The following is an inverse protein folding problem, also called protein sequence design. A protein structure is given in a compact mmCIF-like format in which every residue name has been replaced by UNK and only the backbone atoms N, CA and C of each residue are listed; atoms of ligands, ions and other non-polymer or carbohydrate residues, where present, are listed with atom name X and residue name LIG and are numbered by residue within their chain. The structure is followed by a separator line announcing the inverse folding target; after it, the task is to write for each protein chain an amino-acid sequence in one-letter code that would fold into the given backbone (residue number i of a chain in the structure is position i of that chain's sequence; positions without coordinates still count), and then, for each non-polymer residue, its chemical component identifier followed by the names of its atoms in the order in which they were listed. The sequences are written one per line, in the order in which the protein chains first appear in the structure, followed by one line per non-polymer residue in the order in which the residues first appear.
data_IF_058393283844
#
_entry.id   IF_058393283844
#
_cell.length_a   1.000
_cell.length_b   1.000
_cell.length_c   1.000
_cell.angle_alpha   90.00
_cell.angle_beta   90.00
_cell.angle_gamma   90.00
#
_symmetry.space_group_name_H-M   'P 1'
#
loop_
_entity.id
_entity.type
_entity.pdbx_description
1 polymer ?
#
# COMPACT_ATOMS: atom_id res chain seq x y z
N UNK A 1 8.15 -20.89 -10.34
CA UNK A 1 7.82 -22.05 -9.43
C UNK A 1 6.86 -21.37 -8.00
N UNK A 2 7.73 -20.69 -6.89
CA UNK A 2 6.98 -20.23 -6.13
C UNK A 2 5.78 -19.22 -6.24
N UNK A 3 5.61 -18.08 -6.90
CA UNK A 3 4.24 -18.00 -7.39
C UNK A 3 3.45 -18.86 -8.13
N UNK A 4 3.47 -19.28 -9.08
CA UNK A 4 2.52 -20.43 -9.49
C UNK A 4 1.80 -21.61 -7.98
N UNK A 5 2.88 -21.86 -7.71
CA UNK A 5 2.39 -22.86 -6.15
C UNK A 5 1.22 -21.63 -5.20
N UNK A 6 1.49 -20.94 -4.95
CA UNK A 6 0.73 -20.02 -4.40
C UNK A 6 -0.54 -18.71 -5.45
N UNK A 7 -0.65 -19.47 -6.31
CA UNK A 7 -1.62 -18.89 -7.28
C UNK A 7 -1.19 -17.23 -8.05
N UNK A 8 -0.37 -16.96 -7.52
CA UNK A 8 0.11 -15.33 -8.17
C UNK A 8 0.84 -15.51 -9.42
N UNK A 9 -0.01 -14.98 -9.87
CA UNK A 9 0.00 -14.68 -11.66
C UNK A 9 0.58 -13.48 -11.79
N UNK A 10 0.89 -11.99 -10.79
CA UNK A 10 1.21 -10.97 -11.26
C UNK A 10 2.08 -10.43 -9.92
N UNK A 11 2.92 -9.06 -10.61
CA UNK A 11 4.03 -8.62 -9.64
C UNK A 11 3.63 -7.95 -8.59
N UNK A 12 2.06 -7.36 -9.13
CA UNK A 12 1.52 -6.50 -7.37
C UNK A 12 1.24 -7.66 -6.70
N UNK A 13 -0.14 -8.99 -7.80
CA UNK A 13 -0.15 -9.90 -6.16
C UNK A 13 1.51 -11.14 -5.18
N UNK A 14 2.37 -10.42 -5.96
CA UNK A 14 3.26 -10.47 -5.00
C UNK A 14 4.16 -9.93 -3.75
N UNK A 15 3.75 -8.54 -4.57
CA UNK A 15 3.71 -7.52 -3.19
C UNK A 15 3.04 -6.93 -2.54
N UNK A 16 1.46 -7.31 -2.72
CA UNK A 16 0.60 -6.98 -1.86
C UNK A 16 0.77 -8.37 -0.82
N UNK A 17 1.48 -9.82 -1.29
CA UNK A 17 1.43 -10.49 -0.20
C UNK A 17 2.80 -10.83 0.62
N UNK A 18 3.46 -9.99 0.41
CA UNK A 18 4.89 -9.74 0.77
C UNK A 18 4.60 -8.49 2.00
N UNK A 19 3.72 -7.59 1.60
CA UNK A 19 3.28 -6.43 1.83
C UNK A 19 2.90 -6.81 3.48
N UNK A 20 1.28 -7.91 3.10
CA UNK A 20 0.38 -8.09 4.35
C UNK A 20 1.21 -9.06 5.09
N UNK A 21 2.19 -9.67 4.65
CA UNK A 21 2.85 -10.65 5.94
C UNK A 21 3.92 -9.74 6.73
N UNK A 22 4.32 -8.81 6.50
CA UNK A 22 5.29 -7.69 7.33
C UNK A 22 4.13 -7.07 7.89
N UNK A 23 2.64 -6.72 7.53
CA UNK A 23 2.14 -5.92 8.52
C UNK A 23 1.61 -6.53 9.45
N UNK A 24 1.44 -7.98 8.96
CA UNK A 24 1.10 -8.64 9.96
C UNK A 24 1.73 -9.18 10.97
N UNK A 25 3.16 -9.08 11.27
CA UNK A 25 4.16 -9.21 12.25
C UNK A 25 3.65 -7.91 13.27
N UNK A 26 3.21 -7.13 12.14
CA UNK A 26 3.41 -5.37 12.76
C UNK A 26 2.26 -5.26 13.79
N UNK A 27 1.57 -6.23 13.72
CA UNK A 27 -0.10 -5.89 14.27
C UNK A 27 0.70 -6.75 15.53
N UNK A 28 0.97 -7.75 15.68
CA UNK A 28 1.35 -8.16 17.28
C UNK A 28 2.68 -7.32 18.43
N UNK A 29 3.06 -6.43 17.64
CA UNK A 29 4.23 -5.55 18.08
C UNK A 29 3.62 -4.17 18.56
N UNK A 30 3.97 -3.43 19.67
CA UNK A 30 3.34 -2.18 19.51
C UNK A 30 4.52 -1.36 19.04
N UNK A 31 3.77 -0.84 17.40
CA UNK A 31 4.84 -0.19 16.73
C UNK A 31 3.38 0.35 15.63
N UNK A 32 3.70 1.59 15.40
CA UNK A 32 3.12 1.92 14.37
C UNK A 32 3.80 2.15 12.78
N UNK A 33 3.40 1.47 12.01
CA UNK A 33 3.98 0.89 10.79
C UNK A 33 3.28 2.33 9.53
N UNK A 34 4.65 2.43 9.35
CA UNK A 34 4.34 3.61 8.33
C UNK A 34 5.22 3.20 6.68
N UNK A 35 3.88 3.08 5.99
CA UNK A 35 4.13 2.25 4.58
C UNK A 35 3.65 3.65 2.98
N UNK A 36 4.38 3.52 2.10
CA UNK A 36 4.04 4.11 1.13
C UNK A 36 2.78 4.38 0.05
N UNK A 37 2.63 5.14 -0.50
CA UNK A 37 1.19 4.91 -1.12
C UNK A 37 0.97 3.91 -2.13
N UNK A 38 2.09 3.09 -2.78
CA UNK A 38 1.39 1.96 -3.53
C UNK A 38 1.13 0.63 -2.83
N UNK A 39 1.78 0.30 -1.20
CA UNK A 39 1.08 -0.19 -0.18
C UNK A 39 -0.67 -0.58 -0.07
N UNK A 40 -1.20 0.90 -0.54
CA UNK A 40 -2.58 1.35 -0.34
C UNK A 40 -3.06 1.35 -1.93
N UNK A 41 -2.56 1.62 -2.86
CA UNK A 41 -3.16 1.37 -3.69
C UNK A 41 -3.33 0.11 -4.62
N UNK A 42 -2.43 -1.13 -3.81
CA UNK A 42 -3.11 -2.29 -4.16
C UNK A 42 -3.52 -2.77 -3.15
N UNK A 43 -4.48 -1.91 -2.44
CA UNK A 43 -5.52 -2.98 -1.36
C UNK A 43 -4.65 -3.63 -0.31
N UNK A 44 -3.95 -3.66 0.44
CA UNK A 44 -3.25 -4.15 1.46
C UNK A 44 -4.01 -4.04 2.44
N UNK A 45 -4.45 -4.92 3.36
CA UNK A 45 -4.92 -4.44 4.67
C UNK A 45 -4.17 -3.98 5.59
N UNK A 46 -4.45 -2.55 6.18
CA UNK A 46 -3.53 -1.87 7.07
C UNK A 46 -4.13 -2.05 8.55
N UNK A 47 -3.23 -2.18 9.63
CA UNK A 47 -3.64 -2.07 10.80
C UNK A 47 -4.06 -0.96 11.10
N UNK A 48 -5.09 -0.80 12.34
CA UNK A 48 -5.56 0.75 12.33
C UNK A 48 -4.02 1.83 12.81
N UNK A 49 -4.44 2.95 12.53
CA UNK A 49 -3.49 3.85 12.72
C UNK A 49 -2.12 3.74 12.18
N UNK A 50 -2.59 3.27 11.03
CA UNK A 50 -0.90 3.32 10.09
C UNK A 50 -0.69 4.50 9.10
N UNK A 51 0.48 5.04 9.44
CA UNK A 51 0.91 6.25 8.09
C UNK A 51 0.64 6.42 7.09
N UNK A 52 0.54 6.85 5.80
CA UNK A 52 0.09 6.54 4.62
C UNK A 52 0.95 7.76 4.21
N UNK A 53 2.33 7.59 3.37
CA UNK A 53 3.26 8.35 2.86
C UNK A 53 3.16 8.69 1.58
N UNK A 54 2.11 9.31 0.98
CA UNK A 54 2.16 10.09 -0.54
C UNK A 54 3.10 10.58 -0.79
N UNK A 55 3.63 10.25 -1.99
CA UNK A 55 4.87 10.78 -2.82
C UNK A 55 4.41 10.72 -4.50
N UNK A 56 3.49 10.06 -4.96
CA UNK A 56 3.16 10.47 -6.07
C UNK A 56 2.32 12.05 -6.58
N UNK A 57 2.74 12.51 -7.65
CA UNK A 57 2.36 14.01 -7.54
C UNK A 57 2.35 14.20 -9.64
N UNK A 58 1.58 14.89 -9.73
CA UNK A 58 1.58 15.40 -11.10
C UNK A 58 2.76 15.88 -11.59
N UNK A 59 3.71 17.02 -10.61
CA UNK A 59 5.24 17.70 -10.76
C UNK A 59 6.01 16.85 -11.10
N UNK A 60 5.95 15.53 -10.55
CA UNK A 60 7.04 14.61 -10.74
C UNK A 60 6.88 13.81 -12.18
N UNK A 61 5.62 13.44 -12.69
CA UNK A 61 5.17 12.56 -13.27
C UNK A 61 3.57 13.19 -13.86
N UNK A 62 3.55 13.13 -14.75
CA UNK A 62 2.00 14.20 -15.52
C UNK A 62 0.80 13.01 -15.81
N UNK A 63 1.34 11.47 -15.42
CA UNK A 63 0.53 10.40 -15.44
C UNK A 63 -0.04 10.44 -14.19
N UNK A 64 0.71 11.19 -12.89
CA UNK A 64 -0.23 10.99 -11.60
C UNK A 64 -1.01 12.33 -11.32
N UNK A 65 -1.83 12.31 -10.61
CA UNK A 65 -2.67 12.97 -10.21
C UNK A 65 -2.10 13.85 -9.19
N UNK A 66 -2.33 15.55 -8.98
CA UNK A 66 -2.08 16.17 -7.92
C UNK A 66 -1.99 15.16 -6.67
N UNK A 67 -1.18 15.07 -5.84
CA UNK A 67 -1.55 14.44 -4.49
C UNK A 67 -2.66 14.75 -3.55
N UNK A 68 -2.97 16.50 -3.75
CA UNK A 68 -3.73 16.97 -3.26
C UNK A 68 -5.21 16.23 -3.67
N UNK A 69 -5.85 15.89 -4.44
CA UNK A 69 -6.63 15.24 -4.95
C UNK A 69 -6.39 13.85 -4.37
N UNK A 70 -5.64 12.87 -4.53
CA UNK A 70 -5.80 11.56 -3.94
C UNK A 70 -5.87 11.15 -2.37
N UNK A 71 -4.99 12.70 -1.86
CA UNK A 71 -5.98 12.48 -0.31
C UNK A 71 -7.25 12.67 0.15
N UNK A 72 -7.50 13.75 -0.95
CA UNK A 72 -8.78 13.74 -0.91
C UNK A 72 -9.92 12.53 -0.98
N UNK A 73 -9.85 11.96 -1.70
CA UNK A 73 -10.23 10.51 -2.75
C UNK A 73 -9.74 9.51 -0.87
N UNK A 74 -8.94 9.30 -0.86
CA UNK A 74 -8.04 8.39 0.10
C UNK A 74 -9.27 8.55 1.58
N UNK A 75 -9.12 9.56 1.83
CA UNK A 75 -9.71 10.12 3.09
C UNK A 75 -11.47 9.97 2.66
N UNK A 76 -12.11 10.09 1.59
CA UNK A 76 -13.38 9.56 1.74
C UNK A 76 -13.53 7.96 1.36
N UNK A 77 -12.44 6.92 1.31
CA UNK A 77 -12.44 6.17 0.94
C UNK A 77 -12.08 5.22 2.08
N UNK A 78 -11.41 5.83 3.48
CA UNK A 78 -11.12 5.28 4.47
C UNK A 78 -11.69 5.18 5.83
#
# INVERSE_FOLDING_TARGET
QWMTDHSINSSVGLHTFYADRILNITRNIDVTPIVWQDVWDEKVELPPGTIIQVWKDSSDQAVFGSWAAYLNQAANEG
#
